data_IF_815964589705
#
_entry.id   IF_815964589705
#
_cell.length_a   1.000
_cell.length_b   1.000
_cell.length_c   1.000
_cell.angle_alpha   90.00
_cell.angle_beta   90.00
_cell.angle_gamma   90.00
#
_symmetry.space_group_name_H-M   'P 1'
#
loop_
_entity.id
_entity.type
_entity.pdbx_description
1 polymer ?
#
# COMPACT_ATOMS: atom_id res chain seq x y z
N UNK A 1 6.62 -34.04 -25.36
CA UNK A 1 5.95 -32.73 -24.68
C UNK A 1 4.64 -33.18 -24.02
N UNK A 2 4.83 -32.95 -22.31
CA UNK A 2 4.10 -33.20 -21.55
C UNK A 2 3.27 -32.16 -21.03
N UNK A 3 2.35 -31.60 -21.44
CA UNK A 3 0.93 -30.75 -20.88
C UNK A 3 1.24 -31.15 -19.35
N UNK A 4 1.59 -30.18 -18.33
CA UNK A 4 1.29 -30.38 -16.87
C UNK A 4 0.08 -29.69 -16.99
N UNK A 5 -0.74 -30.27 -15.93
CA UNK A 5 -2.22 -29.97 -15.89
C UNK A 5 -1.83 -28.56 -14.58
N UNK A 6 -2.97 -27.52 -15.31
CA UNK A 6 -3.46 -26.14 -14.52
C UNK A 6 -4.14 -26.58 -12.90
N UNK A 7 -3.35 -26.46 -12.03
CA UNK A 7 -3.97 -26.50 -11.06
C UNK A 7 -4.55 -25.17 -10.36
N UNK A 8 -5.48 -24.80 -10.54
CA UNK A 8 -6.34 -24.00 -9.91
C UNK A 8 -7.91 -24.73 -9.51
N UNK A 9 -7.05 -25.15 -8.61
CA UNK A 9 -8.53 -25.35 -7.46
C UNK A 9 -8.70 -24.66 -6.51
N UNK A 10 -10.61 -24.41 -7.11
CA UNK A 10 -10.95 -23.28 -6.34
C UNK A 10 -11.13 -23.34 -4.46
N UNK A 11 -10.44 -22.28 -3.46
CA UNK A 11 -10.95 -22.36 -2.09
C UNK A 11 -12.67 -21.27 -2.70
N UNK A 12 -13.44 -22.55 -2.98
CA UNK A 12 -15.08 -21.58 -2.94
C UNK A 12 -15.17 -20.83 -1.33
N UNK A 13 -15.26 -19.81 -2.02
CA UNK A 13 -16.42 -18.72 -0.90
C UNK A 13 -17.90 -19.38 -0.84
N UNK A 14 -18.04 -19.87 0.56
CA UNK A 14 -19.53 -19.85 0.86
C UNK A 14 -20.62 -19.26 0.76
N UNK A 15 -21.30 -18.51 -0.29
CA UNK A 15 -22.15 -17.10 -0.36
C UNK A 15 -23.18 -17.10 0.45
N UNK A 16 -23.29 -18.23 1.69
CA UNK A 16 -24.37 -18.49 2.51
C UNK A 16 -23.72 -17.26 3.84
N UNK A 17 -22.66 -17.04 4.07
CA UNK A 17 -22.21 -16.22 5.30
C UNK A 17 -21.76 -14.66 5.05
N UNK A 18 -22.98 -13.96 6.07
CA UNK A 18 -22.90 -12.54 6.12
C UNK A 18 -21.37 -12.30 6.36
N UNK A 19 -20.56 -12.59 5.66
CA UNK A 19 -19.02 -12.21 6.18
C UNK A 19 -18.61 -10.74 5.63
N UNK A 20 -18.46 -9.34 6.75
CA UNK A 20 -18.19 -8.37 7.17
C UNK A 20 -17.54 -8.31 5.77
N UNK A 21 -17.47 -6.86 4.44
CA UNK A 21 -16.31 -7.20 3.32
C UNK A 21 -14.91 -7.24 4.10
N UNK A 22 -14.76 -6.28 5.05
CA UNK A 22 -13.37 -6.50 5.22
C UNK A 22 -12.36 -7.32 6.09
N UNK A 23 -13.10 -8.78 5.94
CA UNK A 23 -12.97 -10.42 6.32
C UNK A 23 -12.44 -10.77 4.97
N UNK A 24 -13.21 -10.57 3.87
CA UNK A 24 -13.29 -10.86 2.63
C UNK A 24 -11.56 -10.26 1.62
N UNK A 25 -10.53 -10.90 1.97
CA UNK A 25 -9.61 -10.81 1.43
C UNK A 25 -8.72 -11.90 0.65
N UNK A 26 -9.04 -11.93 -0.30
CA UNK A 26 -8.96 -12.75 -0.79
C UNK A 26 -7.08 -13.16 -1.63
N UNK A 27 -6.29 -13.67 -0.15
CA UNK A 27 -4.74 -13.79 -0.84
C UNK A 27 -4.42 -14.69 -0.04
N UNK A 28 -2.74 -14.68 -0.26
CA UNK A 28 -1.94 -15.71 -0.08
C UNK A 28 -0.85 -14.89 0.70
N UNK A 29 -0.08 -15.34 2.04
CA UNK A 29 0.19 -14.52 2.86
C UNK A 29 1.49 -15.90 2.58
N UNK A 30 2.73 -15.30 3.32
CA UNK A 30 4.07 -16.47 3.47
C UNK A 30 3.47 -17.68 4.19
N UNK A 31 3.89 -18.92 3.57
CA UNK A 31 3.02 -20.15 4.26
C UNK A 31 3.97 -20.30 5.96
N UNK A 32 4.92 -19.33 6.36
CA UNK A 32 5.62 -19.41 7.60
C UNK A 32 4.90 -18.43 8.47
N UNK A 33 4.07 -18.80 9.56
CA UNK A 33 3.18 -17.68 10.47
C UNK A 33 4.13 -17.64 11.92
N UNK A 34 4.46 -16.61 12.56
CA UNK A 34 4.90 -16.80 13.67
C UNK A 34 3.97 -16.14 14.70
N UNK A 35 3.79 -16.82 15.99
CA UNK A 35 2.19 -16.19 16.81
C UNK A 35 3.21 -14.83 17.20
N UNK A 36 2.65 -13.86 17.59
CA UNK A 36 3.32 -12.16 18.13
C UNK A 36 2.47 -11.59 18.97
N UNK A 37 2.91 -11.58 19.93
CA UNK A 37 2.21 -10.57 21.10
C UNK A 37 2.40 -8.93 21.12
N UNK A 38 1.32 -8.36 20.83
CA UNK A 38 1.20 -6.98 20.79
C UNK A 38 1.43 -6.24 22.28
N UNK A 39 2.01 -5.29 22.00
CA UNK A 39 1.85 -4.04 23.36
C UNK A 39 0.46 -3.79 23.28
N UNK A 40 0.08 -2.99 24.56
CA UNK A 40 -1.21 -2.58 24.87
C UNK A 40 -1.68 -1.49 23.93
N UNK A 41 -0.89 -0.71 23.43
CA UNK A 41 -0.88 0.15 22.45
C UNK A 41 -0.86 -0.12 21.28
N UNK A 42 -0.13 -0.94 20.73
CA UNK A 42 -0.06 -1.46 20.00
C UNK A 42 -2.00 -2.64 19.57
N UNK A 43 -2.02 -3.04 20.40
CA UNK A 43 -3.67 -3.76 19.92
C UNK A 43 -4.37 -2.82 20.39
N UNK A 44 -4.79 -2.05 20.86
CA UNK A 44 -5.05 -0.91 21.46
C UNK A 44 -5.77 -0.12 19.62
N UNK A 45 -4.85 0.24 19.11
CA UNK A 45 -4.39 1.16 17.75
C UNK A 45 -5.04 -0.07 16.67
N UNK A 46 -4.42 -1.35 16.66
CA UNK A 46 -5.11 -2.09 15.66
C UNK A 46 -6.43 -2.27 15.95
N UNK A 47 -7.28 -3.12 16.93
CA UNK A 47 -8.55 -3.33 17.19
C UNK A 47 -9.40 -1.62 16.84
N UNK A 48 -8.73 -0.55 16.73
CA UNK A 48 -9.47 0.94 16.99
C UNK A 48 -9.73 0.71 15.25
N UNK A 49 -8.24 -0.05 14.62
CA UNK A 49 -8.24 0.23 13.16
C UNK A 49 -9.36 -0.56 12.22
N UNK A 50 -9.56 -1.70 12.98
CA UNK A 50 -10.49 -2.24 12.38
C UNK A 50 -11.77 -2.08 12.59
N UNK A 51 -12.17 -1.60 13.45
CA UNK A 51 -13.59 -0.77 14.28
C UNK A 51 -13.97 0.11 12.76
N UNK A 52 -12.98 1.00 12.98
CA UNK A 52 -13.01 2.11 12.02
C UNK A 52 -13.07 2.09 10.53
N UNK A 53 -12.58 0.85 9.84
CA UNK A 53 -12.91 0.86 8.71
C UNK A 53 -13.89 -0.30 8.55
N UNK A 54 -14.68 -0.65 9.63
CA UNK A 54 -15.98 -1.42 9.34
C UNK A 54 -16.89 -0.19 8.65
N UNK A 55 -17.63 -0.47 7.70
CA UNK A 55 -18.54 0.30 7.19
C UNK A 55 -19.77 0.45 7.46
N UNK A 56 -20.05 -0.73 8.52
CA UNK A 56 -21.66 -1.05 9.24
C UNK A 56 -21.37 -0.70 10.72
N UNK A 57 -19.66 0.03 11.03
CA UNK A 57 -19.56 0.70 12.26
C UNK A 57 -19.53 1.77 12.29
N UNK A 58 -19.63 2.38 11.19
CA UNK A 58 -19.29 4.16 11.10
C UNK A 58 -20.82 4.81 11.23
N UNK A 59 -22.30 4.22 11.69
CA UNK A 59 -23.42 4.97 12.24
C UNK A 59 -22.94 5.38 13.48
N UNK A 60 -22.20 4.38 14.34
CA UNK A 60 -21.86 3.95 15.80
C UNK A 60 -20.44 5.31 16.29
N UNK A 61 -19.66 5.05 15.38
CA UNK A 61 -18.74 6.60 15.12
C UNK A 61 -19.10 7.88 15.14
N UNK A 62 -20.16 8.19 14.27
CA UNK A 62 -20.76 9.25 14.19
C UNK A 62 -21.47 9.73 15.04
N UNK A 63 -22.09 8.36 15.56
CA UNK A 63 -23.03 9.05 16.70
C UNK A 63 -22.09 9.48 18.14
N UNK A 64 -20.74 8.36 17.99
CA UNK A 64 -19.92 8.54 19.69
C UNK A 64 -19.39 10.19 18.96
N UNK A 65 -18.59 10.70 18.38
CA UNK A 65 -18.21 11.97 17.67
C UNK A 65 -19.10 12.93 18.40
N UNK A 66 -20.04 12.98 17.82
CA UNK A 66 -21.53 13.68 18.20
C UNK A 66 -21.59 13.92 19.27
N UNK A 67 -21.09 13.11 20.66
CA UNK A 67 -21.53 13.22 22.08
C UNK A 67 -20.51 13.39 22.68
N UNK A 68 -19.33 13.15 22.37
CA UNK A 68 -18.00 12.75 22.94
C UNK A 68 -16.87 14.03 22.25
N UNK A 69 -16.58 14.04 21.09
CA UNK A 69 -15.92 14.64 20.50
C UNK A 69 -14.49 13.62 19.31
N UNK A 70 -14.11 14.08 18.62
CA UNK A 70 -13.37 12.99 17.89
C UNK A 70 -11.64 12.75 18.29
N UNK A 71 -11.56 13.80 19.53
CA UNK A 71 -10.10 13.71 20.82
C UNK A 71 -10.68 12.49 21.26
N UNK A 72 -11.63 11.55 21.67
CA UNK A 72 -12.36 10.82 22.73
C UNK A 72 -12.18 9.30 21.52
N UNK A 73 -12.49 9.47 20.64
CA UNK A 73 -11.92 8.00 20.13
C UNK A 73 -10.92 7.43 19.67
N UNK A 74 -9.77 7.62 19.64
CA UNK A 74 -8.73 6.89 20.53
C UNK A 74 -8.52 6.28 21.65
N UNK A 75 -9.30 7.44 22.95
CA UNK A 75 -9.08 7.08 24.04
C UNK A 75 -9.99 6.08 24.88
N UNK A 76 -11.19 6.28 24.07
CA UNK A 76 -12.85 5.56 24.56
C UNK A 76 -13.60 4.98 23.89
N UNK A 77 -13.69 4.99 22.76
CA UNK A 77 -14.64 4.66 21.45
C UNK A 77 -14.59 3.15 21.57
N UNK A 78 -13.71 2.62 21.66
CA UNK A 78 -13.60 0.88 22.13
C UNK A 78 -14.41 0.67 22.77
N UNK A 79 -14.36 1.02 24.53
CA UNK A 79 -14.67 0.40 25.21
C UNK A 79 -16.17 1.10 25.54
N UNK A 80 -16.57 2.17 25.06
CA UNK A 80 -17.90 2.60 24.80
C UNK A 80 -18.59 1.53 23.35
N UNK A 81 -17.76 1.28 22.63
CA UNK A 81 -18.82 0.37 20.72
C UNK A 81 -18.90 -0.99 21.56
N UNK A 82 -17.58 -1.24 22.91
CA UNK A 82 -17.91 -3.08 23.64
C UNK A 82 -19.39 -2.87 24.56
N UNK A 83 -19.19 -1.51 25.25
CA UNK A 83 -20.75 -1.83 26.01
C UNK A 83 -21.67 -1.82 25.50
N UNK A 84 -21.48 -0.79 24.24
CA UNK A 84 -22.97 -0.55 23.66
C UNK A 84 -23.62 -1.76 22.94
N UNK A 85 -22.57 -2.96 22.67
CA UNK A 85 -22.76 -4.06 22.03
C UNK A 85 -23.03 -5.18 22.64
N UNK A 86 -22.89 -4.95 23.95
CA UNK A 86 -23.26 -5.79 24.63
C UNK A 86 -24.09 -5.58 25.90
N UNK A 87 -24.61 -4.67 26.19
CA UNK A 87 -25.07 -3.90 27.37
C UNK A 87 -26.08 -3.20 27.27
N UNK A 88 -26.21 -2.44 25.98
CA UNK A 88 -27.56 -1.73 25.34
C UNK A 88 -28.70 -2.19 25.35
N UNK A 89 -30.02 -2.29 25.82
CA UNK A 89 -31.17 -2.07 25.44
C UNK A 89 -31.32 -2.80 23.64
N UNK A 90 -30.88 -2.41 23.02
CA UNK A 90 -30.51 -3.03 21.42
C UNK A 90 -29.80 -4.53 21.32
N UNK A 91 -29.11 -4.65 22.94
CA UNK A 91 -27.95 -6.05 22.39
C UNK A 91 -28.32 -7.19 21.70
N UNK A 92 -29.75 -7.48 22.12
CA UNK A 92 -30.29 -8.75 21.67
C UNK A 92 -30.69 -8.88 20.37
N UNK A 93 -30.66 -7.49 19.60
CA UNK A 93 -30.76 -7.52 18.30
C UNK A 93 -29.49 -7.32 17.53
N UNK A 94 -28.79 -7.41 18.04
CA UNK A 94 -27.38 -6.77 17.50
C UNK A 94 -26.45 -8.22 16.91
N UNK A 95 -26.16 -8.01 15.73
CA UNK A 95 -25.42 -9.01 14.52
C UNK A 95 -24.24 -9.41 15.75
N UNK A 96 -24.12 -10.66 15.55
CA UNK A 96 -23.29 -11.44 16.55
C UNK A 96 -21.48 -11.13 15.90
N UNK A 97 -21.61 -10.79 14.85
CA UNK A 97 -20.37 -10.94 13.80
C UNK A 97 -19.26 -9.31 14.42
N UNK A 98 -20.68 -8.21 15.12
CA UNK A 98 -20.23 -7.14 15.62
C UNK A 98 -19.98 -7.36 16.99
N UNK A 99 -20.38 -7.99 18.00
CA UNK A 99 -20.21 -8.79 18.98
C UNK A 99 -18.60 -9.46 19.19
N UNK A 100 -18.45 -9.88 18.24
CA UNK A 100 -17.28 -10.75 17.70
C UNK A 100 -16.08 -9.75 17.53
N UNK A 101 -16.10 -8.89 16.99
CA UNK A 101 -14.96 -8.02 16.24
C UNK A 101 -14.82 -6.53 17.78
N UNK A 102 -15.60 -6.75 18.32
CA UNK A 102 -15.69 -5.69 19.80
C UNK A 102 -15.01 -6.25 20.80
N UNK A 103 -14.46 -7.53 20.98
CA UNK A 103 -13.81 -7.93 21.48
C UNK A 103 -12.24 -8.00 21.17
N UNK A 104 -11.79 -7.79 20.12
CA UNK A 104 -10.41 -7.79 19.89
C UNK A 104 -10.49 -9.00 19.12
N UNK A 105 -8.90 -9.63 18.52
CA UNK A 105 -8.91 -10.46 18.44
C UNK A 105 -8.33 -11.94 19.25
N UNK A 106 -8.62 -12.77 18.61
CA UNK A 106 -7.79 -14.38 20.14
C UNK A 106 -6.37 -14.21 19.62
N UNK A 107 -5.91 -14.31 18.65
CA UNK A 107 -4.24 -14.11 17.57
C UNK A 107 -4.23 -13.71 16.82
N UNK A 108 -2.74 -13.14 16.93
CA UNK A 108 -1.83 -12.42 15.82
C UNK A 108 -0.85 -13.16 15.14
N UNK A 109 -0.88 -13.40 14.25
CA UNK A 109 0.10 -14.12 13.65
C UNK A 109 1.48 -13.01 12.37
N UNK A 110 2.15 -13.08 12.50
CA UNK A 110 3.30 -12.01 11.50
C UNK A 110 3.89 -13.20 10.01
N UNK A 111 3.55 -12.23 9.25
CA UNK A 111 4.13 -13.05 8.44
C UNK A 111 5.30 -12.02 7.54
N UNK A 112 6.24 -12.80 6.68
CA UNK A 112 7.00 -11.26 6.04
C UNK A 112 6.98 -11.10 4.52
N UNK A 113 5.71 -11.96 4.09
CA UNK A 113 5.33 -11.36 2.54
C UNK A 113 4.00 -11.99 2.40
N UNK A 114 3.12 -10.68 1.30
CA UNK A 114 1.70 -10.91 1.47
C UNK A 114 1.23 -10.50 0.21
N UNK A 115 0.79 -11.61 -0.74
CA UNK A 115 0.23 -10.49 -2.01
C UNK A 115 -1.48 -10.13 -1.74
N UNK A 116 -1.51 -9.08 -2.27
CA UNK A 116 -2.70 -8.58 -2.51
C UNK A 116 -3.35 -7.33 -3.77
N UNK A 117 -3.90 -7.62 -4.57
CA UNK A 117 -4.35 -6.48 -5.33
C UNK A 117 -3.27 -6.55 -6.64
N UNK A 118 -2.94 -7.61 -6.83
CA UNK A 118 -1.46 -7.71 -8.27
C UNK A 118 -0.06 -6.88 -7.70
N UNK A 119 -0.71 -6.86 -5.80
CA UNK A 119 0.79 -6.32 -5.50
C UNK A 119 1.56 -7.33 -4.61
N UNK A 120 3.03 -8.03 -4.60
CA UNK A 120 4.00 -8.54 -3.56
C UNK A 120 4.11 -7.71 -2.81
N UNK A 121 3.71 -7.45 -1.81
CA UNK A 121 4.85 -6.77 -0.60
C UNK A 121 5.55 -8.00 0.08
N UNK A 122 6.75 -6.92 0.49
CA UNK A 122 7.61 -7.85 1.34
C UNK A 122 8.13 -7.09 2.40
N UNK A 123 8.21 -7.40 3.98
CA UNK A 123 8.61 -6.53 4.99
C UNK A 123 9.90 -6.08 4.96
N UNK A 124 10.04 -4.95 5.38
CA UNK A 124 11.49 -3.89 5.12
C UNK A 124 12.87 -4.86 4.99
N UNK A 125 12.77 -5.93 5.87
CA UNK A 125 13.60 -6.36 6.84
C UNK A 125 14.01 -7.56 5.96
N UNK A 126 13.05 -8.20 4.95
CA UNK A 126 13.11 -9.26 4.26
C UNK A 126 13.63 -8.85 3.02
N UNK A 127 13.20 -7.62 2.64
CA UNK A 127 13.36 -6.67 1.28
C UNK A 127 14.81 -6.50 0.68
N UNK A 128 15.72 -5.67 1.89
CA UNK A 128 16.67 -5.27 1.92
C UNK A 128 17.60 -6.08 1.41
N UNK A 129 17.73 -7.41 1.07
CA UNK A 129 18.84 -8.23 0.56
C UNK A 129 18.05 -9.07 -0.77
N UNK A 130 16.92 -8.70 -1.48
CA UNK A 130 16.49 -9.19 -2.85
C UNK A 130 16.98 -8.19 -3.71
N UNK A 131 16.47 -8.34 -4.95
CA UNK A 131 16.89 -7.73 -6.41
C UNK A 131 15.94 -6.84 -6.32
N UNK A 132 14.53 -6.97 -5.55
CA UNK A 132 13.68 -5.89 -5.92
C UNK A 132 13.30 -5.25 -4.10
N UNK A 133 13.14 -4.32 -4.02
CA UNK A 133 12.47 -3.59 -2.38
C UNK A 133 11.06 -3.44 -2.91
N UNK A 134 10.44 -4.93 -2.75
CA UNK A 134 8.89 -4.50 -2.65
C UNK A 134 8.44 -3.97 -1.06
N UNK A 135 8.86 -3.27 -0.61
CA UNK A 135 8.30 -2.41 1.07
C UNK A 135 8.03 -1.46 1.12
N UNK A 136 8.15 -0.84 0.06
CA UNK A 136 7.25 0.61 -0.49
C UNK A 136 5.84 0.52 -0.04
N UNK A 137 5.07 1.31 0.73
CA UNK A 137 3.87 1.43 0.55
C UNK A 137 2.88 2.73 0.61
N UNK A 138 2.00 3.30 0.31
CA UNK A 138 1.50 4.39 -0.55
C UNK A 138 -0.18 3.86 -0.24
N UNK A 139 -0.68 4.91 0.24
CA UNK A 139 -2.49 4.66 0.62
C UNK A 139 -2.69 6.24 0.01
N UNK A 140 -4.04 6.10 -0.37
CA UNK A 140 -4.41 7.74 -1.24
C UNK A 140 -5.46 8.21 0.20
N UNK A 141 -5.17 9.51 -0.16
CA UNK A 141 -5.50 10.49 0.71
C UNK A 141 -6.94 10.34 0.73
N UNK A 142 -8.21 10.47 1.71
CA UNK A 142 -9.30 10.84 1.39
C UNK A 142 -10.18 11.90 0.61
N UNK A 143 -11.04 12.03 -0.51
CA UNK A 143 -11.02 13.30 -1.25
C UNK A 143 -12.08 14.14 -0.63
N UNK A 144 -12.89 13.42 0.66
CA UNK A 144 -13.87 14.28 1.26
C UNK A 144 -13.88 15.13 2.32
N UNK A 145 -12.45 15.54 2.86
CA UNK A 145 -12.24 17.29 3.57
C UNK A 145 -11.56 17.73 2.50
N UNK A 146 -12.40 19.25 2.65
CA UNK A 146 -11.83 20.09 1.85
C UNK A 146 -10.13 20.66 2.04
N UNK A 147 -9.51 20.06 3.17
CA UNK A 147 -7.88 20.89 3.14
C UNK A 147 -7.30 19.50 2.61
N UNK A 148 -6.64 19.38 1.35
CA UNK A 148 -5.44 19.05 0.99
C UNK A 148 -5.82 17.53 0.94
N UNK A 149 -5.97 16.81 -0.35
CA UNK A 149 -6.00 14.88 -0.43
C UNK A 149 -4.58 14.23 -0.89
N UNK A 150 -3.92 14.31 1.04
CA UNK A 150 -2.76 14.20 1.08
C UNK A 150 -2.69 12.71 0.88
N UNK A 151 -1.85 12.03 0.00
CA UNK A 151 -1.21 10.76 0.39
C UNK A 151 0.05 10.38 1.02
N UNK A 152 -0.13 9.47 1.94
CA UNK A 152 0.74 9.02 2.55
C UNK A 152 1.51 8.05 2.44
N UNK A 153 2.36 7.87 2.53
CA UNK A 153 4.07 7.05 1.80
C UNK A 153 4.54 6.76 3.07
N UNK A 154 4.78 5.50 3.31
CA UNK A 154 5.62 4.38 3.87
C UNK A 154 6.66 3.33 3.78
N UNK A 155 6.85 2.43 4.73
CA UNK A 155 7.98 1.67 4.39
C UNK A 155 7.35 0.28 5.46
N UNK A 156 6.81 -0.83 4.81
CA UNK A 156 6.34 -1.93 5.24
C UNK A 156 7.28 -2.67 6.30
N UNK A 157 6.71 -2.58 7.88
CA UNK A 157 8.13 -3.28 8.74
C UNK A 157 7.26 -4.89 9.64
N UNK A 158 5.68 -4.75 9.83
CA UNK A 158 5.87 -6.34 10.09
C UNK A 158 3.95 -6.83 9.36
N UNK A 159 3.47 -7.48 8.69
CA UNK A 159 2.57 -8.06 8.42
C UNK A 159 1.30 -8.82 9.56
N UNK A 160 0.69 -8.39 9.96
CA UNK A 160 -0.45 -9.21 11.12
C UNK A 160 -1.40 -9.75 10.42
N UNK A 161 -1.51 -11.05 10.97
CA UNK A 161 -3.08 -11.20 10.66
C UNK A 161 -3.78 -11.61 11.86
N UNK A 162 -4.71 -11.06 11.94
CA UNK A 162 -5.76 -10.88 13.26
C UNK A 162 -6.96 -11.89 12.91
N UNK A 163 -6.64 -12.95 13.73
CA UNK A 163 -7.78 -13.95 14.05
C UNK A 163 -9.43 -13.28 15.23
N UNK A 164 -10.40 -13.30 14.91
CA UNK A 164 -11.38 -12.93 15.79
C UNK A 164 -11.99 -14.37 15.93
N UNK A 165 -13.23 -14.11 16.73
CA UNK A 165 -14.59 -15.51 17.24
C UNK A 165 -15.00 -15.26 15.98
N UNK A 166 -16.26 -16.33 16.66
CA UNK A 166 -17.20 -16.97 15.79
C UNK A 166 -17.18 -17.92 14.52
N UNK A 167 -17.94 -18.19 13.83
CA UNK A 167 -17.94 -19.35 12.98
C UNK A 167 -18.86 -18.92 11.56
N UNK A 168 -18.16 -18.85 10.50
CA UNK A 168 -16.59 -19.15 10.53
C UNK A 168 -15.88 -18.35 10.91
N UNK A 169 -14.65 -18.92 11.53
CA UNK A 169 -13.65 -17.83 11.68
C UNK A 169 -12.87 -16.54 11.03
N UNK A 170 -13.03 -15.88 11.62
CA UNK A 170 -12.82 -14.38 11.22
C UNK A 170 -10.95 -14.08 11.16
N UNK A 171 -10.58 -13.77 9.57
CA UNK A 171 -9.55 -13.12 9.48
C UNK A 171 -9.36 -11.96 9.02
N UNK A 172 -8.27 -10.82 9.80
CA UNK A 172 -8.19 -9.43 8.98
C UNK A 172 -6.75 -9.76 8.61
N UNK A 173 -6.02 -8.94 7.94
CA UNK A 173 -4.42 -8.78 7.43
C UNK A 173 -4.39 -6.67 7.66
N UNK A 174 -3.48 -6.63 8.56
CA UNK A 174 -3.41 -5.32 8.66
C UNK A 174 -1.41 -5.63 8.26
N UNK A 175 -1.21 -3.93 8.04
CA UNK A 175 0.33 -4.28 7.71
C UNK A 175 0.52 -2.88 8.95
N UNK A 176 1.78 -3.28 9.62
CA UNK A 176 2.37 -1.88 10.20
C UNK A 176 3.28 -1.52 9.46
N UNK A 177 3.06 -0.25 9.36
CA UNK A 177 4.10 0.89 8.71
C UNK A 177 4.94 1.78 9.30
N UNK A 178 5.95 2.49 9.04
CA UNK A 178 6.79 3.49 8.88
C UNK A 178 6.25 4.18 7.96
N UNK A 179 5.69 5.26 8.82
CA UNK A 179 4.90 6.45 7.66
C UNK A 179 6.11 7.68 7.19
N UNK A 180 5.98 8.67 6.57
CA UNK A 180 6.82 10.00 6.13
C UNK A 180 6.04 10.89 6.91
N UNK A 181 6.77 11.74 6.76
CA UNK A 181 5.66 13.18 7.48
C UNK A 181 5.00 13.68 6.32
N UNK A 182 3.47 13.29 6.12
CA UNK A 182 2.82 14.17 4.73
C UNK A 182 2.78 15.67 4.61
N UNK A 183 2.98 15.96 5.53
CA UNK A 183 3.34 17.46 6.01
C UNK A 183 4.14 18.35 4.64
N UNK A 184 4.43 19.44 3.48
CA UNK A 184 4.89 19.58 3.01
C UNK A 184 6.73 19.74 3.53
N UNK A 185 6.71 19.52 4.37
CA UNK A 185 8.05 19.42 5.41
C UNK A 185 8.66 18.12 5.22
N UNK A 186 8.08 17.17 4.89
CA UNK A 186 8.21 15.91 4.17
C UNK A 186 7.92 15.15 3.23
N UNK A 187 6.56 15.33 2.80
CA UNK A 187 6.43 15.07 1.42
C UNK A 187 5.98 16.43 0.33
N UNK A 188 6.36 15.82 -0.68
CA UNK A 188 6.34 17.44 -1.98
C UNK A 188 6.11 16.75 -2.93
N UNK A 189 5.08 17.51 -3.90
CA UNK A 189 4.94 17.28 -5.56
C UNK A 189 5.76 18.38 -5.84
N UNK A 190 7.17 18.14 -7.00
CA UNK A 190 7.43 18.92 -7.84
C UNK A 190 6.34 18.63 -9.23
N UNK A 191 5.19 19.62 -8.88
CA UNK A 191 4.34 20.23 -10.13
C UNK A 191 5.09 19.98 -11.82
N UNK A 192 6.26 20.99 -12.08
CA UNK A 192 6.55 20.84 -13.10
C UNK A 192 6.95 19.35 -14.06
N UNK A 193 6.89 18.13 -13.06
CA UNK A 193 7.42 16.57 -13.74
C UNK A 193 6.47 15.89 -13.15
N UNK A 194 5.50 16.42 -12.13
CA UNK A 194 4.67 15.22 -11.42
C UNK A 194 5.39 14.36 -10.97
N UNK A 195 6.37 14.76 -10.16
CA UNK A 195 7.82 14.14 -9.41
C UNK A 195 7.39 13.97 -7.47
N UNK A 196 6.70 13.36 -7.24
CA UNK A 196 6.44 13.01 -5.87
C UNK A 196 7.84 12.68 -5.15
N UNK A 197 8.24 13.81 -3.77
CA UNK A 197 9.45 13.28 -2.84
C UNK A 197 8.94 13.10 -1.98
N UNK A 198 9.70 12.38 -0.95
CA UNK A 198 9.58 12.06 0.51
C UNK A 198 11.20 12.31 0.90
N UNK A 199 10.90 13.42 2.08
CA UNK A 199 12.00 13.47 3.24
C UNK A 199 12.07 11.58 4.10
N UNK A 200 13.12 10.52 3.91
CA UNK A 200 13.37 9.58 4.78
C UNK A 200 13.68 9.93 6.10
N UNK A 201 13.87 11.00 6.51
CA UNK A 201 14.59 11.15 7.43
C UNK A 201 13.73 11.78 8.37
N UNK A 202 12.24 12.48 8.23
CA UNK A 202 11.16 12.94 8.77
C UNK A 202 10.34 11.58 8.52
N UNK A 203 9.24 11.83 9.51
CA UNK A 203 8.50 10.76 10.21
C UNK A 203 7.15 11.31 10.35
N UNK A 204 6.27 10.58 10.13
CA UNK A 204 4.46 11.38 10.63
C UNK A 204 4.77 11.01 12.47
N UNK A 205 4.14 11.77 13.00
CA UNK A 205 4.41 12.23 14.48
C UNK A 205 2.94 11.40 15.06
N UNK A 206 1.69 11.49 14.43
CA UNK A 206 0.84 10.55 15.51
C UNK A 206 1.15 9.09 15.32
N UNK A 207 0.11 8.04 16.31
CA UNK A 207 0.80 6.74 16.44
C UNK A 207 -0.78 6.23 15.40
N UNK A 208 -0.19 6.09 14.02
CA UNK A 208 -1.04 5.32 13.45
C UNK A 208 -0.28 4.39 12.60
N UNK A 209 0.03 3.30 12.77
CA UNK A 209 0.74 2.51 11.95
C UNK A 209 0.17 1.61 11.31
N UNK A 210 -1.74 1.17 11.01
CA UNK A 210 -1.76 0.29 10.94
C UNK A 210 -2.84 0.39 9.59
N UNK A 211 -2.65 -0.08 8.53
CA UNK A 211 -3.73 0.01 7.43
C UNK A 211 -4.05 -1.22 7.04
N UNK A 212 -5.45 -1.56 6.80
CA UNK A 212 -6.33 -2.69 6.27
C UNK A 212 -5.24 -2.76 4.60
N UNK A 213 -4.82 -3.95 4.60
CA UNK A 213 -3.75 -4.32 3.20
C UNK A 213 -4.61 -4.28 1.43
N UNK A 214 -5.36 -4.46 1.81
CA UNK A 214 -6.68 -3.83 0.65
C UNK A 214 -6.42 -2.63 0.25
N UNK A 215 -6.45 -1.38 1.09
CA UNK A 215 -6.06 -0.08 0.95
C UNK A 215 -4.42 -0.15 0.57
N UNK A 216 -3.76 -0.75 0.77
CA UNK A 216 -2.80 -0.25 0.61
C UNK A 216 -1.98 -0.51 -1.44
N UNK A 217 -1.42 0.36 -1.73
CA UNK A 217 -0.58 0.61 -2.98
C UNK A 217 0.59 0.27 -2.76
N UNK A 218 1.60 -0.08 -3.71
CA UNK A 218 3.14 -0.22 -3.82
C UNK A 218 3.89 0.69 -4.60
N UNK A 219 4.75 1.28 -3.77
CA UNK A 219 5.75 2.10 -4.08
C UNK A 219 7.27 1.27 -4.12
N UNK A 220 8.00 2.01 -5.63
CA UNK A 220 9.45 2.05 -4.76
C UNK A 220 10.12 3.40 -4.55
N UNK A 221 11.06 3.35 -3.92
CA UNK A 221 11.53 4.43 -3.21
C UNK A 221 13.30 4.50 -3.95
N UNK A 222 13.69 5.65 -4.35
CA UNK A 222 14.93 6.05 -5.03
C UNK A 222 15.75 7.25 -4.57
N UNK A 223 17.08 7.17 -3.86
CA UNK A 223 17.82 8.18 -3.89
C UNK A 223 18.06 9.09 -5.08
N UNK A 224 18.28 10.28 -4.94
CA UNK A 224 18.60 11.40 -6.01
C UNK A 224 19.91 11.01 -6.64
N UNK A 225 20.29 10.44 -7.82
CA UNK A 225 21.54 9.91 -8.13
C UNK A 225 22.51 11.32 -8.22
N UNK A 226 24.08 11.11 -7.91
CA UNK A 226 24.94 12.39 -7.35
C UNK A 226 24.36 13.90 -6.98
N UNK A 227 23.47 13.68 -6.47
CA UNK A 227 22.89 15.54 -5.47
C UNK A 227 22.93 15.10 -3.89
N UNK A 228 23.94 15.62 -3.50
CA UNK A 228 24.31 15.61 -1.98
C UNK A 228 23.29 16.47 -1.48
N UNK A 229 22.83 17.27 -2.30
CA UNK A 229 21.51 18.40 -1.59
C UNK A 229 20.22 18.01 -1.43
N UNK A 230 20.23 16.81 -2.13
CA UNK A 230 18.95 16.03 -1.84
C UNK A 230 19.29 14.58 -1.43
N UNK A 231 20.40 14.52 -0.34
CA UNK A 231 20.43 12.92 0.10
C UNK A 231 19.74 12.84 1.72
N UNK A 232 18.67 13.72 1.19
CA UNK A 232 17.88 13.23 2.52
C UNK A 232 16.24 13.12 1.76
N UNK A 233 15.96 13.40 0.53
CA UNK A 233 15.26 13.20 -0.31
C UNK A 233 14.70 12.20 -0.89
N UNK A 234 13.93 10.96 -1.41
CA UNK A 234 13.43 9.88 -2.02
C UNK A 234 12.49 10.36 -3.50
N UNK A 235 12.95 10.00 -4.30
CA UNK A 235 11.66 9.97 -5.45
C UNK A 235 10.82 8.88 -5.07
N UNK A 236 9.41 9.39 -5.14
CA UNK A 236 8.68 8.08 -5.35
C UNK A 236 8.08 7.76 -6.75
N UNK A 237 8.26 5.95 -6.77
CA UNK A 237 7.67 5.57 -8.12
C UNK A 237 6.57 4.71 -7.46
N UNK A 238 5.54 5.29 -8.45
CA UNK A 238 4.33 4.33 -7.92
C UNK A 238 4.31 3.46 -9.13
N UNK A 239 3.98 1.96 -8.38
CA UNK A 239 3.87 0.63 -9.37
C UNK A 239 2.40 0.71 -9.62
N UNK A 240 2.09 -0.43 -10.71
CA UNK A 240 1.25 -0.65 -10.87
C UNK A 240 0.92 -2.08 -11.15
N UNK A 241 -0.23 -2.16 -10.65
CA UNK A 241 -0.42 -3.70 -9.76
C UNK A 241 0.03 -4.75 -11.00
N UNK A 242 0.50 -6.00 -11.14
CA UNK A 242 0.53 -6.87 -11.91
C UNK A 242 -0.78 -8.04 -12.22
N UNK A 243 -0.99 -8.38 -13.21
CA UNK A 243 -1.89 -9.25 -13.66
C UNK A 243 -3.39 -8.21 -13.84
N UNK A 244 -3.22 -6.95 -13.54
CA UNK A 244 -4.91 -6.60 -14.10
C UNK A 244 -3.94 -5.57 -15.68
N UNK A 245 -4.83 -6.03 -16.90
CA UNK A 245 -4.66 -4.61 -17.99
C UNK A 245 -5.43 -3.31 -17.33
N UNK A 246 -5.19 -2.80 -16.90
CA UNK A 246 -6.09 -1.29 -17.06
C UNK A 246 -6.12 -0.83 -18.59
N UNK A 247 -7.05 -1.08 -19.33
CA UNK A 247 -7.34 -0.58 -20.19
C UNK A 247 -7.83 1.14 -20.57
N UNK A 248 -6.50 1.17 -19.93
CA UNK A 248 -6.43 2.70 -20.29
C UNK A 248 -6.16 3.17 -21.80
N UNK A 249 -7.78 3.51 -22.88
CA UNK A 249 -7.39 3.96 -24.37
C UNK A 249 -6.76 4.41 -24.67
N UNK A 250 -5.50 4.60 -24.25
CA UNK A 250 -4.25 5.43 -25.17
C UNK A 250 -3.32 3.95 -25.62
N UNK A 251 -3.54 3.84 -26.90
CA UNK A 251 -2.56 3.40 -27.60
C UNK A 251 -1.48 3.57 -27.42
N UNK A 252 -0.09 3.83 -26.57
CA UNK A 252 1.13 4.24 -26.42
C UNK A 252 1.62 3.39 -27.23
N UNK A 253 1.86 3.86 -28.75
CA UNK A 253 2.69 2.79 -29.79
C UNK A 253 3.93 3.61 -29.31
N UNK A 254 4.88 2.56 -29.06
CA UNK A 254 6.07 2.55 -28.57
C UNK A 254 6.65 2.79 -29.71
N UNK A 255 6.63 3.71 -30.05
CA UNK A 255 8.20 4.37 -30.96
C UNK A 255 9.65 3.77 -31.12
N UNK A 256 9.87 2.58 -30.67
CA UNK A 256 10.82 2.07 -30.95
C UNK A 256 11.56 2.35 -32.39
N UNK A 257 12.01 3.89 -32.83
CA UNK A 257 12.56 3.72 -34.06
C UNK A 257 13.25 2.72 -34.22
N UNK A 258 13.51 1.92 -34.88
CA UNK A 258 14.51 1.30 -35.35
C UNK A 258 15.66 1.87 -36.05
N UNK A 259 16.90 1.62 -35.11
CA UNK A 259 18.05 1.94 -34.97
C UNK A 259 18.75 1.13 -36.48
N UNK A 260 18.40 1.31 -37.35
CA UNK A 260 19.10 0.79 -38.65
C UNK A 260 18.72 1.03 -39.89
N UNK A 261 19.32 2.42 -40.00
CA UNK A 261 19.90 3.06 -42.02
C UNK A 261 20.60 4.13 -41.44
N UNK A 262 21.10 4.88 -40.52
CA UNK A 262 21.92 5.94 -40.63
C UNK A 262 23.35 5.43 -40.65
N UNK A 263 23.86 4.64 -41.09
CA UNK A 263 25.56 4.29 -41.69
C UNK A 263 25.94 4.36 -42.77
N UNK A 264 25.14 4.22 -43.85
CA UNK A 264 25.44 4.52 -45.49
C UNK A 264 25.12 5.60 -46.06
N UNK A 265 25.09 6.81 -45.70
CA UNK A 265 24.85 7.81 -46.01
C UNK A 265 25.89 9.17 -45.85
N UNK A 266 26.93 9.14 -44.39
CA UNK A 266 27.46 9.49 -44.27
C UNK A 266 29.26 9.70 -45.40
N UNK A 267 29.03 8.19 -45.56
CA UNK A 267 30.66 8.34 -46.84
C UNK A 267 30.87 8.33 -48.01
N UNK A 268 29.57 8.88 -48.99
CA UNK A 268 29.70 9.27 -50.09
C UNK A 268 29.87 10.90 -50.61
N UNK A 269 29.48 11.69 -49.49
CA UNK A 269 29.30 13.58 -49.45
C UNK A 269 30.71 13.41 -49.35
N UNK A 270 31.78 12.90 -48.59
CA UNK A 270 32.90 13.81 -48.47
C UNK A 270 33.91 13.25 -49.32
N UNK A 271 33.51 12.39 -50.41
CA UNK A 271 34.75 12.13 -51.73
C UNK A 271 34.59 13.07 -52.90
N UNK A 272 34.20 13.90 -52.79
CA UNK A 272 33.66 14.67 -54.14
C UNK A 272 34.07 16.07 -54.30
N UNK A 273 34.99 16.83 -53.51
CA UNK A 273 35.43 18.30 -53.02
C UNK A 273 36.84 18.54 -52.23
N UNK A 274 38.11 18.03 -53.45
CA UNK A 274 38.87 18.66 -52.89
C UNK A 274 40.00 18.54 -54.50
N UNK A 275 39.05 19.83 -54.90
CA UNK A 275 40.20 20.03 -56.34
C UNK A 275 41.88 20.53 -55.71
N UNK A 276 42.78 20.33 -55.71
CA UNK A 276 43.94 20.31 -55.41
C UNK A 276 44.85 20.92 -56.11
N UNK A 277 44.57 22.73 -56.87
CA UNK A 277 45.70 23.00 -57.72
C UNK A 277 47.60 22.40 -57.34
N UNK A 278 47.97 21.73 -57.90
CA UNK A 278 49.33 21.31 -57.68
C UNK A 278 50.22 22.47 -58.86
N UNK A 279 50.95 23.10 -58.90
CA UNK A 279 52.00 23.57 -59.52
C UNK A 279 53.06 25.18 -59.06
N UNK A 280 53.30 24.43 -57.43
CA UNK A 280 54.69 24.46 -57.27
C UNK A 280 55.52 25.78 -57.95
N UNK A 281 56.17 26.55 -57.61
CA UNK A 281 57.14 27.59 -57.41
C UNK A 281 58.54 27.05 -58.62
N UNK A 282 58.68 28.52 -59.54
CA UNK A 282 59.94 29.06 -59.53
C UNK A 282 59.15 30.14 -60.71
#
# INVERSE_FOLDING_TARGET
MSLLPNRHDDTGNDPAVQSLSIFNQPSKGSKKRTLRKLTEKEKKSAELHVLLNCPKVQPFLDYFVSQYGHDQVFPSFITWYTNWAYFSENAATFDQVFKDISWGPITVHTMYQYNVNGFKFSIEKYSKNNKTNNSGVWVKGDDGNQNENVDYFGVLHEILELEYWGWPIKRIVLFQCKWFDPTSRGTRELKQHNITEVKHTRKYEAYDPFIIVENAKQVHYAPYPLRRDKSDWWVVIKTKPMGRVEVENELDVAYQNEITSVHEVVDAELEMNLDHPDHILE
#
